data_IF_375623393149
#
_entry.id   IF_375623393149
#
_cell.length_a   1.000
_cell.length_b   1.000
_cell.length_c   1.000
_cell.angle_alpha   90.00
_cell.angle_beta   90.00
_cell.angle_gamma   90.00
#
_symmetry.space_group_name_H-M   'P 1'
#
loop_
_entity.id
_entity.type
_entity.pdbx_description
1 polymer ?
#
# COMPACT_ATOMS: atom_id res chain seq x y z
N UNK A 1 -6.11 4.61 2.82
CA UNK A 1 -5.74 4.32 4.73
C UNK A 1 -6.03 5.47 5.44
N UNK A 2 -7.17 5.99 5.65
CA UNK A 2 -7.47 7.61 6.07
C UNK A 2 -7.04 8.32 6.35
N UNK A 3 -6.46 7.57 7.45
CA UNK A 3 -5.52 8.52 8.26
C UNK A 3 -4.59 9.14 7.92
N UNK A 4 -3.81 7.76 7.39
CA UNK A 4 -1.95 7.73 6.79
C UNK A 4 -1.99 9.02 5.60
N UNK A 5 -2.92 8.77 4.83
CA UNK A 5 -3.40 9.48 3.72
C UNK A 5 -3.19 10.83 3.47
N UNK A 6 -3.78 11.38 4.81
CA UNK A 6 -3.58 12.92 4.98
C UNK A 6 -2.62 13.19 5.51
N UNK A 7 -1.47 12.72 5.75
CA UNK A 7 -0.08 12.84 6.44
C UNK A 7 0.70 13.26 4.94
N UNK A 8 0.42 14.25 4.39
CA UNK A 8 1.13 15.23 3.41
C UNK A 8 2.97 14.99 3.19
N UNK A 9 3.22 15.12 4.34
CA UNK A 9 4.67 14.63 4.27
C UNK A 9 5.50 13.31 4.97
N UNK A 10 4.26 12.28 4.40
CA UNK A 10 4.92 10.77 4.99
C UNK A 10 5.19 10.29 3.70
N UNK A 11 6.54 9.50 3.53
CA UNK A 11 7.43 9.21 2.87
C UNK A 11 7.50 7.84 2.81
N UNK A 12 7.80 7.49 4.06
CA UNK A 12 7.40 5.72 4.20
C UNK A 12 6.21 5.15 5.23
N UNK A 13 5.47 4.08 4.45
CA UNK A 13 4.37 3.28 5.32
C UNK A 13 5.42 1.92 5.00
N UNK A 14 5.14 1.67 6.67
CA UNK A 14 5.72 -0.01 6.82
C UNK A 14 4.41 -0.46 8.06
N UNK A 15 3.76 -1.10 7.17
CA UNK A 15 2.19 -2.22 8.23
C UNK A 15 2.72 -3.48 8.40
N UNK A 16 2.99 -4.30 9.49
CA UNK A 16 3.46 -5.35 10.01
C UNK A 16 2.57 -6.18 10.58
N UNK A 17 2.98 -7.02 11.00
CA UNK A 17 2.03 -8.27 11.61
C UNK A 17 1.19 -7.52 12.64
N UNK A 18 -0.05 -7.91 12.44
CA UNK A 18 -1.02 -7.12 13.17
C UNK A 18 -0.95 -5.89 13.18
N UNK A 19 -0.90 -5.07 12.45
CA UNK A 19 -0.67 -3.56 11.79
C UNK A 19 -2.29 -2.97 11.81
N UNK A 20 -2.78 -4.35 10.98
CA UNK A 20 -4.56 -3.99 10.34
C UNK A 20 -4.75 -5.35 9.98
N UNK A 21 -5.77 -5.53 10.80
CA UNK A 21 -7.10 -6.60 10.65
C UNK A 21 -8.51 -6.18 9.84
N UNK A 22 -8.40 -5.36 8.81
CA UNK A 22 -9.68 -5.48 8.36
C UNK A 22 -9.08 -6.27 6.81
N UNK A 23 -9.85 -6.81 5.94
CA UNK A 23 -10.16 -7.47 4.60
C UNK A 23 -9.83 -6.60 3.21
N UNK A 24 -9.98 -5.01 3.57
CA UNK A 24 -9.97 -4.54 2.34
C UNK A 24 -9.73 -3.01 2.64
N UNK A 25 -8.21 -2.74 1.90
CA UNK A 25 -7.34 -1.38 2.26
C UNK A 25 -7.92 -0.75 1.09
N UNK A 26 -8.50 0.37 0.90
CA UNK A 26 -8.83 1.51 0.07
C UNK A 26 -7.73 2.78 0.54
N UNK A 27 -6.66 3.28 -0.97
CA UNK A 27 -6.56 4.43 -1.19
C UNK A 27 -7.00 5.24 -1.66
N UNK A 28 -7.42 6.74 -1.48
CA UNK A 28 -8.53 7.41 -2.15
C UNK A 28 -7.54 8.60 -2.86
N UNK A 29 -8.22 8.78 -3.97
CA UNK A 29 -7.75 9.82 -4.86
C UNK A 29 -6.65 10.97 -3.93
N UNK A 30 -5.74 11.62 -4.62
CA UNK A 30 -5.02 12.28 -3.97
C UNK A 30 -3.95 12.15 -2.50
N UNK A 31 -4.69 10.94 -2.17
CA UNK A 31 -3.73 10.28 -1.07
C UNK A 31 -1.84 10.16 -1.40
N UNK A 32 -1.31 10.56 -0.01
CA UNK A 32 0.12 10.01 0.13
C UNK A 32 0.54 10.48 -1.42
N UNK A 33 0.94 12.22 -1.08
CA UNK A 33 1.69 12.51 -2.43
C UNK A 33 2.97 12.69 -1.96
N UNK A 34 3.28 12.36 -1.64
CA UNK A 34 5.24 12.47 -1.09
C UNK A 34 5.49 10.93 -0.81
N UNK A 35 4.71 9.66 -1.07
CA UNK A 35 5.09 8.56 -0.62
C UNK A 35 5.74 7.62 -1.48
N UNK A 36 6.82 7.05 -0.92
CA UNK A 36 7.70 6.43 -1.76
C UNK A 36 8.33 5.42 -1.41
N UNK A 37 7.90 5.05 -0.45
CA UNK A 37 8.20 3.22 0.33
C UNK A 37 6.76 2.51 0.90
N UNK A 38 6.15 2.08 0.70
CA UNK A 38 5.34 1.00 1.14
C UNK A 38 5.83 -0.19 1.76
N UNK A 39 5.88 -0.53 2.83
CA UNK A 39 5.88 -2.23 3.17
C UNK A 39 4.63 -2.74 3.59
N UNK A 40 4.68 -3.83 3.01
CA UNK A 40 3.40 -4.49 4.16
C UNK A 40 4.16 -5.99 4.11
N UNK A 41 4.05 -6.36 5.71
CA UNK A 41 4.41 -7.89 6.09
C UNK A 41 3.38 -8.69 6.85
N UNK A 42 3.09 -9.58 6.81
CA UNK A 42 2.46 -10.40 7.38
C UNK A 42 0.68 -9.81 7.98
N UNK A 43 0.53 -9.28 7.35
CA UNK A 43 -1.34 -8.84 6.97
C UNK A 43 -2.07 -10.08 6.45
N UNK A 44 -2.19 -10.66 7.47
CA UNK A 44 -2.98 -12.13 6.90
C UNK A 44 -4.41 -11.75 6.79
N UNK A 45 -4.89 -10.85 7.09
CA UNK A 45 -6.74 -11.25 6.58
C UNK A 45 -7.02 -10.11 5.81
N UNK A 46 -5.60 -9.37 5.24
CA UNK A 46 -5.83 -8.72 3.95
C UNK A 46 -6.14 -8.99 2.48
N UNK A 47 -7.28 -8.98 2.21
CA UNK A 47 -8.00 -9.90 0.98
C UNK A 47 -7.70 -8.65 -0.36
N UNK A 48 -8.04 -7.55 -0.02
CA UNK A 48 -8.12 -6.76 -1.39
C UNK A 48 -7.86 -5.05 -0.90
N UNK A 49 -6.72 -5.35 -2.29
CA UNK A 49 -6.49 -3.49 -2.41
C UNK A 49 -6.98 -2.75 -3.24
N UNK A 50 -7.85 -1.44 -3.30
CA UNK A 50 -8.54 -0.87 -3.96
C UNK A 50 -7.34 0.89 -3.79
N UNK A 51 -6.38 1.23 -4.90
CA UNK A 51 -6.05 2.31 -5.58
C UNK A 51 -6.32 2.88 -6.55
N UNK A 52 -7.26 3.93 -6.33
CA UNK A 52 -7.38 5.02 -7.01
C UNK A 52 -7.04 5.79 -7.97
N UNK A 53 -6.59 6.21 -8.79
CA UNK A 53 -6.35 7.28 -9.91
C UNK A 53 -5.39 8.60 -9.08
N UNK A 54 -4.25 8.96 -9.52
CA UNK A 54 -3.54 9.82 -9.22
C UNK A 54 -3.04 9.64 -7.81
N UNK A 55 -3.04 8.55 -7.35
CA UNK A 55 -2.61 8.32 -5.89
C UNK A 55 -1.49 7.96 -5.85
N UNK A 56 -0.45 8.10 -4.69
CA UNK A 56 0.86 8.02 -4.68
C UNK A 56 2.34 8.10 -5.95
N UNK A 57 1.62 9.22 -6.44
CA UNK A 57 2.91 9.36 -7.41
C UNK A 57 3.82 9.39 -7.71
N UNK A 58 4.86 9.48 -5.79
CA UNK A 58 6.43 8.88 -6.84
C UNK A 58 6.49 7.76 -5.78
N UNK A 59 5.56 7.40 -5.16
CA UNK A 59 6.22 5.86 -5.12
C UNK A 59 7.20 4.78 -5.83
N UNK A 60 8.23 4.43 -5.47
CA UNK A 60 9.05 3.84 -6.15
C UNK A 60 9.78 2.12 -5.47
N UNK A 61 9.15 1.94 -4.63
CA UNK A 61 9.28 0.85 -3.62
C UNK A 61 8.13 0.13 -3.11
N UNK A 62 8.10 -0.97 -3.37
CA UNK A 62 6.56 -1.57 -2.69
C UNK A 62 7.21 -2.80 -2.35
N UNK A 63 6.76 -3.60 -1.20
CA UNK A 63 7.22 -4.15 -0.76
C UNK A 63 6.26 -5.54 0.23
N UNK A 64 5.38 -6.45 -0.41
CA UNK A 64 4.69 -7.33 0.44
C UNK A 64 5.29 -8.58 0.61
N UNK A 65 5.14 -9.19 1.86
CA UNK A 65 6.02 -10.20 2.34
C UNK A 65 4.53 -11.01 2.93
N UNK A 66 4.22 -12.16 3.20
CA UNK A 66 3.81 -12.88 4.11
C UNK A 66 2.51 -12.19 4.13
N UNK A 67 1.91 -11.74 3.40
CA UNK A 67 0.49 -11.48 2.91
C UNK A 67 -0.34 -12.12 2.32
N UNK A 68 -0.74 -13.36 2.60
CA UNK A 68 -1.22 -14.73 2.17
C UNK A 68 -2.56 -14.54 1.61
N UNK A 69 -3.47 -13.85 2.05
CA UNK A 69 -4.88 -13.61 1.19
C UNK A 69 -5.02 -12.82 0.31
N UNK A 70 -4.54 -11.69 0.40
CA UNK A 70 -4.07 -10.83 -0.79
C UNK A 70 -4.10 -11.40 -2.39
N UNK A 71 -5.68 -10.82 -3.03
CA UNK A 71 -5.84 -11.81 -4.31
C UNK A 71 -4.80 -11.18 -5.19
N UNK A 72 -4.95 -10.00 -5.28
CA UNK A 72 -4.06 -9.18 -6.66
C UNK A 72 -3.73 -7.59 -6.30
N UNK A 73 -2.41 -7.12 -6.62
CA UNK A 73 -1.71 -6.20 -6.68
C UNK A 73 -3.08 -5.14 -7.87
N UNK A 74 -3.26 -3.90 -7.74
CA UNK A 74 -3.36 -2.92 -8.34
C UNK A 74 -2.65 -3.47 -9.51
N UNK A 75 -3.57 -3.04 -10.87
CA UNK A 75 -2.25 -2.92 -11.69
C UNK A 75 -1.23 -1.83 -12.28
N UNK A 76 -2.06 -0.81 -11.72
CA UNK A 76 -1.19 0.82 -11.61
C UNK A 76 0.21 0.57 -10.93
N UNK A 77 0.38 -0.31 -9.84
CA UNK A 77 1.27 -0.67 -8.97
C UNK A 77 2.28 -1.70 -9.47
N UNK A 78 1.72 -2.30 -10.58
CA UNK A 78 2.69 -3.36 -11.06
C UNK A 78 4.20 -3.34 -11.98
N UNK A 79 4.02 -1.54 -12.43
CA UNK A 79 5.38 -1.22 -12.62
C UNK A 79 6.14 -0.83 -12.16
N UNK A 80 5.60 -0.68 -10.55
CA UNK A 80 7.09 -0.12 -9.74
C UNK A 80 8.20 -0.95 -9.84
N UNK A 81 9.21 -0.21 -9.92
CA UNK A 81 11.05 -0.74 -10.82
C UNK A 81 11.37 -1.68 -9.60
N UNK A 82 10.86 -1.56 -8.28
CA UNK A 82 11.38 -2.97 -7.27
C UNK A 82 10.60 -3.40 -6.60
N UNK A 83 9.82 -4.79 -7.05
CA UNK A 83 8.79 -4.92 -6.76
C UNK A 83 9.94 -6.43 -5.55
N UNK A 84 9.93 -6.26 -4.62
CA UNK A 84 10.13 -7.42 -3.76
C UNK A 84 9.12 -8.11 -3.16
N UNK A 85 8.95 -9.48 -4.03
CA UNK A 85 8.03 -10.33 -3.55
C UNK A 85 8.28 -11.73 -2.83
#
# INVERSE_FOLDING_TARGET
MPILEKLLHLKVVALWIESFCGSRMVCSRDGFPQLQKLEFDGLKEWEEWIVEEGVMPLLHTLCIECCTELKEIPDRLRFITNLEI
#
